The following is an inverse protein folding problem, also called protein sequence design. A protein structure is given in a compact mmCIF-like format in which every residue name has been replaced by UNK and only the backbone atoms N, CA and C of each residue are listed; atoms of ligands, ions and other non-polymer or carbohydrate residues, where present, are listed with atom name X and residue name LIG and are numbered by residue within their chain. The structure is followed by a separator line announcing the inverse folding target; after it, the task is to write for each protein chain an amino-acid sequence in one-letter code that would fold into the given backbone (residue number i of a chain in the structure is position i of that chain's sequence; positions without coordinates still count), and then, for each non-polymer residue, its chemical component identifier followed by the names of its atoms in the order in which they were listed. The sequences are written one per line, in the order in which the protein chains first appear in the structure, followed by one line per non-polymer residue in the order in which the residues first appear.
data_IF_652520450489
#
_entry.id   IF_652520450489
#
_cell.length_a   1.000
_cell.length_b   1.000
_cell.length_c   1.000
_cell.angle_alpha   90.00
_cell.angle_beta   90.00
_cell.angle_gamma   90.00
#
_symmetry.space_group_name_H-M   'P 1'
#
loop_
_entity.id
_entity.type
_entity.pdbx_description
1 polymer ?
#
# COMPACT_ATOMS: atom_id res chain seq x y z
N UNK A 1 0.78 15.09 -9.94
CA UNK A 1 1.01 13.25 -9.01
C UNK A 1 -0.44 12.69 -9.60
N UNK A 2 -1.70 13.30 -8.58
CA UNK A 2 -2.77 12.46 -8.23
C UNK A 2 -3.42 12.51 -10.12
N UNK A 3 -3.08 13.25 -10.87
CA UNK A 3 -4.32 13.81 -12.05
C UNK A 3 -3.28 12.44 -12.65
N UNK A 4 -1.81 12.41 -12.43
CA UNK A 4 -1.28 11.36 -13.20
C UNK A 4 -1.52 9.93 -13.10
N UNK A 5 -2.32 9.77 -11.98
CA UNK A 5 -2.88 7.99 -11.28
C UNK A 5 -3.93 8.29 -12.28
N UNK A 6 -5.06 8.95 -12.56
CA UNK A 6 -6.18 8.98 -12.61
C UNK A 6 -6.00 8.49 -14.42
N UNK A 7 -5.54 9.40 -14.71
CA UNK A 7 -4.90 9.15 -16.63
C UNK A 7 -4.35 7.74 -16.54
N UNK A 8 -3.47 7.59 -15.72
CA UNK A 8 -2.79 6.15 -15.70
C UNK A 8 -4.09 4.71 -15.92
N UNK A 9 -4.93 4.71 -14.94
CA UNK A 9 -5.93 4.08 -14.73
C UNK A 9 -6.73 3.97 -15.95
N UNK A 10 -7.33 5.34 -16.65
CA UNK A 10 -7.56 5.16 -18.04
C UNK A 10 -7.08 4.85 -19.57
N UNK A 11 -5.84 4.50 -19.40
CA UNK A 11 -4.84 4.66 -20.05
C UNK A 11 -4.88 3.13 -21.05
N UNK A 12 -5.41 2.96 -21.77
CA UNK A 12 -5.63 1.94 -23.27
C UNK A 12 -4.80 1.25 -23.17
N UNK A 13 -3.03 1.69 -22.93
CA UNK A 13 -1.83 0.52 -22.64
C UNK A 13 -2.05 -0.07 -21.66
N UNK A 14 -2.50 0.34 -20.18
CA UNK A 14 -2.91 -0.41 -18.88
C UNK A 14 -3.26 -1.73 -19.31
N UNK A 15 -2.52 -3.11 -19.61
CA UNK A 15 -2.95 -4.12 -19.67
C UNK A 15 -2.92 -4.97 -18.43
N UNK A 16 -2.52 -4.50 -17.29
CA UNK A 16 -1.76 -5.41 -16.12
C UNK A 16 -1.67 -4.78 -15.31
N UNK A 17 -1.99 -4.98 -14.15
CA UNK A 17 -1.74 -4.50 -12.74
C UNK A 17 -0.17 -3.86 -12.71
N UNK A 18 0.17 -4.84 -12.86
CA UNK A 18 2.06 -4.19 -12.87
C UNK A 18 2.27 -3.14 -13.73
N UNK A 19 1.67 -2.24 -14.36
CA UNK A 19 1.42 -1.14 -15.23
C UNK A 19 1.14 0.03 -13.66
N UNK A 20 0.45 -0.35 -13.05
CA UNK A 20 -0.45 0.87 -12.00
C UNK A 20 0.62 1.13 -10.67
N UNK A 21 1.27 2.60 -10.79
CA UNK A 21 2.04 2.99 -10.02
C UNK A 21 1.87 2.79 -8.45
N UNK A 22 0.60 2.64 -8.72
CA UNK A 22 0.07 2.77 -6.85
C UNK A 22 0.73 1.20 -6.63
N UNK A 23 0.43 0.28 -7.43
CA UNK A 23 1.00 -1.55 -7.06
C UNK A 23 2.96 -1.16 -6.86
N UNK A 24 3.26 -0.45 -8.08
CA UNK A 24 4.86 -0.29 -7.73
C UNK A 24 4.93 0.49 -6.81
N UNK A 25 4.44 1.10 -6.25
CA UNK A 25 5.10 1.62 -4.91
C UNK A 25 4.48 1.24 -3.47
N UNK A 26 3.48 0.43 -3.85
CA UNK A 26 3.48 -0.72 -2.80
C UNK A 26 4.53 -1.69 -2.82
N UNK A 27 4.72 -2.27 -3.74
CA UNK A 27 5.92 -3.08 -3.62
C UNK A 27 7.22 -2.45 -3.18
N UNK A 28 7.50 -0.83 -3.57
CA UNK A 28 8.94 -0.59 -2.52
C UNK A 28 8.41 -0.15 -1.18
N UNK A 29 7.55 0.12 -0.68
CA UNK A 29 7.44 0.35 0.74
C UNK A 29 7.26 -1.39 1.48
N UNK A 30 6.79 -2.38 0.67
CA UNK A 30 7.19 -3.42 1.05
C UNK A 30 8.30 -3.85 1.38
N UNK A 31 9.43 -3.83 0.17
CA UNK A 31 10.61 -3.98 0.19
C UNK A 31 11.47 -3.22 1.39
N UNK A 32 10.87 -2.31 1.76
CA UNK A 32 11.73 -0.95 2.85
C UNK A 32 10.89 -1.71 4.27
N UNK A 33 10.06 -2.04 4.44
CA UNK A 33 9.69 -2.28 5.49
C UNK A 33 10.12 -3.74 5.72
N UNK A 34 10.55 -4.44 4.54
CA UNK A 34 11.40 -5.99 5.22
C UNK A 34 12.76 -5.51 5.97
N UNK A 35 13.35 -4.58 5.07
CA UNK A 35 14.48 -4.04 5.64
C UNK A 35 14.68 -3.46 6.95
N UNK A 36 13.63 -2.70 7.30
CA UNK A 36 13.30 -2.26 8.64
C UNK A 36 13.46 -2.81 9.45
N UNK A 37 12.68 -3.92 8.96
CA UNK A 37 11.61 -4.49 10.28
C UNK A 37 13.01 -6.10 10.39
N UNK A 38 14.19 -6.11 9.87
CA UNK A 38 15.12 -6.96 10.57
C UNK A 38 16.09 -6.15 11.41
N UNK A 39 15.85 -4.87 12.01
CA UNK A 39 16.02 -4.23 13.31
C UNK A 39 15.69 -4.37 14.39
N UNK A 40 13.91 -5.17 14.36
CA UNK A 40 13.20 -5.51 15.15
C UNK A 40 14.21 -6.97 16.03
N UNK A 41 13.93 -6.73 17.20
CA UNK A 41 14.07 -8.05 18.00
C UNK A 41 13.73 -9.20 17.55
N UNK A 42 14.35 -10.57 17.92
CA UNK A 42 14.18 -11.50 17.23
C UNK A 42 12.76 -12.09 18.06
N UNK A 43 12.97 -12.10 19.37
CA UNK A 43 11.40 -12.16 19.86
C UNK A 43 10.22 -11.39 19.20
N UNK A 44 10.46 -10.73 18.30
CA UNK A 44 9.05 -10.53 17.30
C UNK A 44 8.92 -10.67 16.54
N UNK A 45 9.89 -12.42 16.14
CA UNK A 45 9.80 -12.54 14.21
C UNK A 45 8.52 -13.55 14.16
N UNK A 46 7.32 -13.57 15.20
CA UNK A 46 6.40 -14.26 15.21
C UNK A 46 4.87 -12.87 15.71
N UNK A 47 5.77 -11.97 16.17
CA UNK A 47 4.59 -10.94 16.73
C UNK A 47 4.47 -9.80 15.90
N UNK A 48 5.19 -8.68 16.17
CA UNK A 48 5.28 -7.21 15.73
C UNK A 48 5.59 -7.60 14.11
N UNK A 49 6.84 -8.13 13.80
CA UNK A 49 7.51 -8.40 12.23
C UNK A 49 6.86 -9.51 11.77
N UNK A 50 6.18 -10.31 12.15
CA UNK A 50 5.12 -10.96 10.86
C UNK A 50 3.82 -10.08 10.78
N UNK A 51 3.13 -9.56 11.83
CA UNK A 51 2.28 -8.47 11.48
C UNK A 51 2.36 -7.27 10.64
N UNK A 52 4.04 -6.62 10.88
CA UNK A 52 3.48 -5.46 9.65
C UNK A 52 4.50 -6.00 8.48
N UNK A 53 4.76 -7.07 8.62
CA UNK A 53 5.36 -7.92 6.70
C UNK A 53 3.90 -8.19 6.25
N UNK A 54 2.94 -8.75 6.66
CA UNK A 54 1.85 -9.61 6.47
C UNK A 54 0.81 -8.16 6.15
N UNK A 55 0.57 -7.00 6.86
CA UNK A 55 -0.13 -5.39 6.38
C UNK A 55 0.62 -5.11 4.85
N UNK A 56 1.74 -5.11 4.91
CA UNK A 56 2.36 -4.53 3.86
C UNK A 56 2.25 -5.28 2.31
N UNK A 57 2.57 -6.49 2.56
CA UNK A 57 2.50 -7.25 1.12
C UNK A 57 0.73 -7.62 1.11
N UNK A 58 -0.09 -7.40 1.92
CA UNK A 58 -1.55 -7.23 1.50
C UNK A 58 -1.60 -5.78 0.50
N UNK A 59 -0.92 -4.61 0.74
CA UNK A 59 -1.06 -3.37 -0.15
C UNK A 59 -1.17 -3.62 -1.71
N UNK A 60 0.06 -4.36 -1.94
CA UNK A 60 0.08 -4.39 -3.56
C UNK A 60 -0.82 -5.52 -4.04
N UNK A 61 -1.14 -6.46 -3.29
CA UNK A 61 -1.88 -8.12 -3.23
C UNK A 61 -3.43 -7.74 -3.52
N UNK A 62 -3.65 -6.25 -2.79
CA UNK A 62 -5.49 -6.47 -3.01
C UNK A 62 -5.65 -5.49 -4.35
N UNK A 63 -4.35 -4.74 -4.93
CA UNK A 63 -4.91 -3.68 -5.67
C UNK A 63 -4.36 -4.98 -7.00
N UNK A 64 -3.48 -5.78 -6.79
CA UNK A 64 -3.62 -6.44 -8.13
C UNK A 64 -4.98 -7.40 -8.43
N UNK A 65 -5.28 -7.82 -7.25
CA UNK A 65 -6.86 -8.47 -6.78
C UNK A 65 -7.36 -7.11 -7.72
N UNK A 66 -7.68 -6.59 -7.09
CA UNK A 66 -8.96 -5.75 -7.93
C UNK A 66 -8.96 -5.37 -8.92
N UNK A 67 -7.72 -4.88 -9.33
CA UNK A 67 -7.69 -4.57 -10.48
C UNK A 67 -7.56 -6.14 -11.98
N UNK A 68 -7.90 -6.94 -11.63
CA UNK A 68 -8.07 -8.56 -12.14
C UNK A 68 -9.88 -8.49 -11.53
N UNK A 69 -10.56 -7.96 -11.04
CA UNK A 69 -12.01 -8.05 -11.26
C UNK A 69 -12.63 -7.29 -12.35
N UNK A 70 -13.88 -7.83 -12.58
CA UNK A 70 -14.56 -6.98 -14.22
C UNK A 70 -14.85 -6.21 -13.97
N UNK A 71 -15.63 -5.71 -12.68
CA UNK A 71 -16.55 -4.38 -12.64
C UNK A 71 -15.42 -3.35 -11.55
N UNK A 72 -15.79 -2.11 -12.08
CA UNK A 72 -15.40 -0.81 -11.09
C UNK A 72 -15.48 -0.74 -9.73
N UNK A 73 -16.90 -1.12 -9.25
CA UNK A 73 -16.83 -1.58 -8.34
C UNK A 73 -16.46 -2.08 -7.28
N UNK A 74 -16.32 -3.67 -7.95
CA UNK A 74 -15.01 -4.13 -7.05
C UNK A 74 -13.68 -3.78 -6.99
N UNK A 75 -13.58 -3.00 -7.95
CA UNK A 75 -12.36 -2.43 -8.15
C UNK A 75 -11.60 -1.58 -6.97
N UNK A 76 -12.59 -0.59 -6.83
CA UNK A 76 -12.67 0.30 -5.47
C UNK A 76 -12.90 -0.54 -4.45
N UNK A 77 -13.76 -1.43 -3.82
CA UNK A 77 -13.88 -2.21 -3.11
C UNK A 77 -12.35 -2.99 -2.55
N UNK A 78 -11.83 -3.09 -3.28
CA UNK A 78 -10.03 -3.78 -2.90
C UNK A 78 -9.74 -2.11 -2.79
N UNK A 79 -9.40 -1.22 -3.59
CA UNK A 79 -8.62 0.06 -3.37
C UNK A 79 -8.92 -0.07 -1.56
N UNK A 80 -10.30 0.43 -1.39
CA UNK A 80 -10.49 0.52 0.10
C UNK A 80 -9.78 -0.65 1.39
N UNK A 81 -9.61 -2.22 0.81
CA UNK A 81 -9.00 -3.07 1.50
C UNK A 81 -7.47 -2.41 1.27
N UNK A 82 -6.54 -2.13 0.27
CA UNK A 82 -5.13 -1.67 0.49
C UNK A 82 -5.17 -0.87 1.12
N UNK A 83 -5.94 0.48 1.07
CA UNK A 83 -5.76 1.66 2.18
C UNK A 83 -6.02 1.36 3.50
N UNK A 84 -6.70 0.32 3.97
CA UNK A 84 -6.84 -0.41 5.20
C UNK A 84 -5.67 -0.87 5.75
N UNK A 85 -4.87 -1.81 4.46
CA UNK A 85 -3.54 -2.35 5.25
C UNK A 85 -2.73 -1.24 5.28
N UNK A 86 -2.35 -0.18 4.72
CA UNK A 86 -1.83 1.14 4.78
C UNK A 86 -1.87 1.48 6.34
N UNK A 87 -3.47 1.96 6.58
CA UNK A 87 -3.43 2.29 8.05
C UNK A 87 -2.72 1.49 9.28
N UNK A 88 -2.86 0.18 9.07
CA UNK A 88 -2.02 -0.56 9.79
C UNK A 88 -0.94 -0.82 9.44
N UNK A 89 -0.20 -0.72 8.60
CA UNK A 89 1.52 -0.71 8.54
C UNK A 89 1.66 0.98 9.43
N UNK A 90 0.93 1.90 8.95
CA UNK A 90 1.74 2.92 9.53
C UNK A 90 1.62 2.87 11.40
N UNK A 91 0.54 2.13 11.51
CA UNK A 91 -0.25 2.03 13.11
C UNK A 91 1.13 1.18 13.42
N UNK A 92 1.15 0.31 12.84
CA UNK A 92 2.31 -0.63 13.13
C UNK A 92 3.90 -0.25 13.33
N UNK A 93 4.27 0.56 12.71
CA UNK A 93 5.27 1.16 12.50
C UNK A 93 5.68 2.02 13.64
N UNK A 94 4.42 2.97 13.54
CA UNK A 94 4.43 4.36 14.73
C UNK A 94 5.15 3.32 16.05
N UNK A 95 4.09 1.97 16.18
CA UNK A 95 4.05 1.11 17.64
C UNK A 95 5.75 0.43 17.54
N UNK A 96 6.36 -0.13 16.21
CA UNK A 96 7.66 -0.40 16.50
C UNK A 96 8.92 0.62 16.48
N UNK A 97 8.54 2.27 16.39
CA UNK A 97 9.60 2.71 16.56
C UNK A 97 9.46 3.83 18.18
N UNK A 98 7.93 3.48 18.80
CA UNK A 98 8.15 3.97 20.26
C UNK A 98 8.48 2.63 20.82
N UNK A 99 8.52 1.39 20.58
CA UNK A 99 9.08 0.64 21.54
C UNK A 99 10.28 -0.35 21.39
N UNK A 100 11.28 -0.08 20.18
CA UNK A 100 12.26 -0.14 19.92
C UNK A 100 13.10 0.56 19.60
N UNK A 101 12.74 2.37 19.19
CA UNK A 101 13.48 2.98 18.85
C UNK A 101 14.13 2.56 17.66
N UNK A 102 13.51 2.31 16.33
CA UNK A 102 14.36 1.94 15.38
C UNK A 102 14.13 3.54 14.65
N UNK A 103 14.89 3.41 13.49
CA UNK A 103 14.68 4.74 12.60
C UNK A 103 13.41 4.24 11.23
N UNK A 104 12.79 4.69 10.64
CA UNK A 104 11.59 4.73 10.14
C UNK A 104 11.91 5.35 8.86
N UNK A 105 13.21 5.97 8.68
CA UNK A 105 13.75 6.43 7.81
C UNK A 105 12.52 7.45 6.56
N UNK A 106 12.49 7.20 5.44
CA UNK A 106 11.99 7.66 4.85
C UNK A 106 10.82 6.59 4.53
N UNK A 107 10.01 5.69 5.24
CA UNK A 107 8.85 5.07 4.92
C UNK A 107 7.54 5.95 5.36
N UNK A 108 8.02 7.09 6.54
CA UNK A 108 6.25 7.90 6.54
C UNK A 108 5.94 8.29 5.51
N UNK A 109 6.90 9.41 4.66
CA UNK A 109 6.52 9.51 3.61
C UNK A 109 6.21 9.02 2.29
N UNK A 110 7.02 7.48 2.22
CA UNK A 110 5.98 6.52 1.51
C UNK A 110 4.37 6.50 1.60
N UNK A 111 3.98 5.98 2.82
CA UNK A 111 2.97 5.62 3.22
C UNK A 111 2.29 6.88 3.10
N UNK A 112 2.41 8.05 3.24
CA UNK A 112 1.65 9.15 3.34
C UNK A 112 1.11 9.18 1.53
N UNK A 113 2.63 9.05 0.54
CA UNK A 113 2.24 9.64 -0.59
C UNK A 113 1.62 8.54 -0.95
N UNK A 114 1.52 6.99 -1.01
CA UNK A 114 0.36 5.78 -0.73
C UNK A 114 -1.24 6.33 -0.75
N UNK A 115 -1.28 6.43 0.21
CA UNK A 115 -2.54 7.02 0.97
C UNK A 115 -3.61 8.44 -0.12
N UNK A 116 -2.40 8.93 -0.28
CA UNK A 116 -3.40 10.20 -1.73
C UNK A 116 -3.12 10.22 -2.66
N UNK A 117 -2.13 9.07 -3.22
CA UNK A 117 -2.50 8.38 -4.31
C UNK A 117 -3.86 7.40 -4.31
N UNK A 118 -3.98 6.76 -3.33
CA UNK A 118 -4.99 5.91 -2.99
C UNK A 118 -6.35 6.58 -3.17
N UNK A 119 -6.53 7.22 -2.02
CA UNK A 119 -7.59 8.28 -2.22
C UNK A 119 -8.10 9.35 -3.46
N UNK A 120 -7.16 9.58 -4.19
CA UNK A 120 -7.10 9.85 -5.56
C UNK A 120 -8.29 9.05 -6.22
N UNK A 121 -7.45 8.05 -6.41
CA UNK A 121 -7.83 7.16 -7.66
C UNK A 121 -9.59 6.75 -7.04
N UNK A 122 -9.42 6.27 -6.30
CA UNK A 122 -10.75 6.20 -5.37
C UNK A 122 -11.63 6.80 -5.95
N UNK A 123 -11.48 7.86 -5.39
CA UNK A 123 -12.25 9.21 -5.94
C UNK A 123 -12.92 9.62 -7.26
N UNK A 124 -11.75 9.22 -7.93
CA UNK A 124 -12.17 9.15 -9.31
C UNK A 124 -12.98 8.06 -10.41
N UNK A 125 -12.86 7.23 -9.77
CA UNK A 125 -13.32 5.90 -10.17
C UNK A 125 -14.89 6.02 -9.67
N UNK A 126 -15.19 6.46 -8.41
CA UNK A 126 -16.29 6.64 -7.77
C UNK A 126 -17.33 7.32 -8.60
N UNK A 127 -16.72 9.02 -9.21
CA UNK A 127 -17.28 9.61 -9.80
C UNK A 127 -17.77 8.96 -10.90
N UNK A 128 -17.29 8.23 -11.72
CA UNK A 128 -17.69 7.63 -13.11
C UNK A 128 -18.39 6.29 -12.61
N UNK A 129 -18.77 6.56 -11.61
CA UNK A 129 -20.05 4.96 -11.56
C UNK A 129 -21.39 5.33 -12.05
#
# INVERSE_FOLDING_TARGET
MFFAFSMEYNNPKITSFRDLVIWQKGLEITKEIYEITKLLPKEEIFGLTSQIRRSAVSISSNIAEGRGRSSKKDFINFLYIAQGSLFEVETQLILAKELYKIDLKNLPKMIEDEQKMLSSIIKKLKTNL
#
